data_IF_266627008402
#
_entry.id   IF_266627008402
#
_cell.length_a   1.000
_cell.length_b   1.000
_cell.length_c   1.000
_cell.angle_alpha   90.00
_cell.angle_beta   90.00
_cell.angle_gamma   90.00
#
_symmetry.space_group_name_H-M   'P 1'
#
loop_
_entity.id
_entity.type
_entity.pdbx_description
1 polymer ?
#
# COMPACT_ATOMS: atom_id res chain seq x y z
N UNK A 1 -3.22 -12.71 -21.55
CA UNK A 1 -3.49 -10.86 -21.41
C UNK A 1 -4.87 -10.57 -20.38
N UNK A 2 -5.45 -11.19 -19.54
CA UNK A 2 -6.22 -11.07 -18.64
C UNK A 2 -6.23 -9.27 -18.43
N UNK A 3 -6.46 -8.80 -19.08
CA UNK A 3 -7.40 -7.32 -19.01
C UNK A 3 -7.64 -7.04 -17.27
N UNK A 4 -7.92 -8.20 -16.73
CA UNK A 4 -8.55 -7.66 -15.43
C UNK A 4 -7.20 -7.66 -14.47
N UNK A 5 -6.50 -8.41 -14.52
CA UNK A 5 -5.20 -8.30 -13.82
C UNK A 5 -4.66 -7.00 -12.97
N UNK A 6 -4.69 -6.05 -13.68
CA UNK A 6 -3.99 -5.13 -13.27
C UNK A 6 -5.42 -4.19 -12.34
N UNK A 7 -6.81 -4.09 -12.99
CA UNK A 7 -7.91 -3.77 -12.26
C UNK A 7 -7.60 -4.19 -10.81
N UNK A 8 -7.46 -5.59 -10.51
CA UNK A 8 -7.60 -6.19 -9.50
C UNK A 8 -6.38 -5.69 -8.69
N UNK A 9 -5.17 -5.46 -9.23
CA UNK A 9 -3.98 -4.62 -7.87
C UNK A 9 -4.52 -3.42 -7.84
N UNK A 10 -5.15 -3.01 -8.78
CA UNK A 10 -5.23 -1.68 -8.09
C UNK A 10 -6.28 -1.58 -7.70
N UNK A 11 -7.41 -2.10 -7.26
CA UNK A 11 -8.23 -2.49 -6.12
C UNK A 11 -7.73 -2.81 -4.82
N UNK A 12 -7.03 -3.71 -5.26
CA UNK A 12 -6.07 -4.25 -3.60
C UNK A 12 -5.42 -3.43 -3.29
N UNK A 13 -4.04 -2.30 -4.11
CA UNK A 13 -3.77 -1.15 -3.79
C UNK A 13 -4.30 -0.62 -3.02
N UNK A 14 -5.87 0.19 -3.55
CA UNK A 14 -6.37 1.13 -2.85
C UNK A 14 -6.98 0.94 -1.24
N UNK A 15 -7.40 -0.47 -1.62
CA UNK A 15 -7.63 -0.96 0.20
C UNK A 15 -6.61 -1.22 0.79
N UNK A 16 -5.66 -1.68 0.66
CA UNK A 16 -4.44 -2.00 1.57
C UNK A 16 -4.18 -1.00 1.86
N UNK A 17 -4.10 0.53 0.86
CA UNK A 17 -3.47 1.73 1.77
C UNK A 17 -4.95 2.20 2.35
N UNK A 18 -5.86 2.12 2.38
CA UNK A 18 -6.77 3.05 3.50
C UNK A 18 -6.89 2.12 4.63
N UNK A 19 -6.42 0.68 4.60
CA UNK A 19 -6.47 -0.03 5.90
C UNK A 19 -5.16 0.33 6.35
N UNK A 20 -4.23 0.22 6.10
CA UNK A 20 -2.67 0.99 6.63
C UNK A 20 -2.77 1.96 7.16
N UNK A 21 -3.31 3.27 6.32
CA UNK A 21 -3.32 4.41 6.90
C UNK A 21 -3.30 4.83 8.37
N UNK A 22 -4.13 4.44 8.99
CA UNK A 22 -4.35 4.72 10.54
C UNK A 22 -3.63 3.91 10.95
N UNK A 23 -2.87 2.75 11.17
CA UNK A 23 -2.34 1.86 11.89
C UNK A 23 -0.43 2.34 11.83
N UNK A 24 -0.41 2.77 10.28
CA UNK A 24 1.47 2.97 10.00
C UNK A 24 0.93 4.66 10.87
N UNK A 25 0.07 5.59 10.54
CA UNK A 25 0.10 6.73 11.31
C UNK A 25 0.12 6.80 12.73
N UNK A 26 -0.27 5.23 13.65
CA UNK A 26 -0.86 5.70 14.98
C UNK A 26 0.93 4.95 15.32
N UNK A 27 1.41 3.87 14.53
CA UNK A 27 2.93 3.41 14.82
C UNK A 27 4.29 4.83 14.90
N UNK A 28 4.09 4.97 13.83
CA UNK A 28 5.06 6.46 13.47
C UNK A 28 5.28 7.39 14.53
N UNK A 29 3.62 7.59 15.32
CA UNK A 29 3.46 8.53 16.26
C UNK A 29 3.58 8.25 18.03
N UNK A 30 3.81 6.84 17.72
CA UNK A 30 4.38 6.07 18.99
C UNK A 30 5.66 5.80 19.09
N UNK A 31 6.40 5.60 17.89
CA UNK A 31 7.43 5.66 17.33
C UNK A 31 8.67 6.77 17.31
N UNK A 32 8.15 8.03 16.75
CA UNK A 32 8.42 9.50 16.41
C UNK A 32 7.93 10.43 17.09
N UNK A 33 8.57 11.31 18.03
CA UNK A 33 7.93 12.51 18.29
C UNK A 33 7.72 13.70 16.79
N UNK A 34 6.81 12.81 15.85
CA UNK A 34 6.84 13.58 14.25
C UNK A 34 5.42 14.22 14.53
N UNK A 35 5.43 15.75 14.98
CA UNK A 35 4.39 16.02 14.76
C UNK A 35 3.88 17.12 13.71
N UNK A 36 2.53 17.14 13.49
CA UNK A 36 1.77 17.79 11.85
C UNK A 36 2.21 17.08 10.63
N UNK A 37 2.75 17.98 9.98
CA UNK A 37 2.61 17.46 8.67
C UNK A 37 3.53 16.18 8.49
N UNK A 38 4.78 16.35 8.70
CA UNK A 38 5.81 15.39 8.36
C UNK A 38 4.95 13.79 9.09
N UNK A 39 4.18 14.08 10.24
CA UNK A 39 3.96 12.64 10.23
C UNK A 39 2.61 12.04 9.20
N UNK A 40 2.03 12.88 8.66
CA UNK A 40 0.98 13.01 7.51
C UNK A 40 1.65 12.36 6.19
N UNK A 41 2.98 13.06 6.06
CA UNK A 41 3.53 12.35 4.75
C UNK A 41 4.51 11.31 4.75
N UNK A 42 4.67 11.13 6.10
CA UNK A 42 5.57 10.03 6.32
C UNK A 42 4.44 8.79 6.41
N UNK A 43 3.42 8.64 6.96
CA UNK A 43 2.21 7.40 7.18
C UNK A 43 1.46 7.59 5.59
N UNK A 44 1.54 8.56 4.60
CA UNK A 44 1.39 8.36 3.39
C UNK A 44 2.26 7.61 2.65
N UNK A 45 3.26 7.87 2.23
CA UNK A 45 4.42 7.48 1.88
C UNK A 45 4.69 5.72 2.09
N UNK A 46 4.65 5.26 3.74
CA UNK A 46 4.89 4.10 4.16
C UNK A 46 3.86 3.48 4.11
N UNK A 47 2.60 4.20 3.59
CA UNK A 47 1.57 3.46 3.29
C UNK A 47 1.40 3.14 2.06
N UNK A 48 1.77 4.13 1.05
CA UNK A 48 1.62 3.91 0.21
C UNK A 48 2.80 2.89 -0.80
N UNK A 49 3.46 2.74 -0.20
CA UNK A 49 5.13 1.73 -0.14
C UNK A 49 4.60 0.36 0.24
N UNK A 50 3.76 0.01 1.25
CA UNK A 50 2.93 -1.25 1.83
C UNK A 50 1.94 -1.44 0.40
N UNK A 51 1.06 -0.84 0.37
CA UNK A 51 0.01 -1.04 -0.95
C UNK A 51 0.83 -1.28 -2.29
N UNK A 52 1.87 -0.53 -2.83
CA UNK A 52 2.44 -1.23 -3.94
C UNK A 52 3.10 -2.12 -3.88
N UNK A 53 4.19 -2.56 -2.75
CA UNK A 53 4.26 -4.00 -2.46
C UNK A 53 3.60 -5.37 -2.94
N UNK A 54 2.17 -5.12 -2.24
CA UNK A 54 1.41 -5.95 -2.20
C UNK A 54 0.54 -6.22 -3.41
N UNK A 55 0.23 -5.06 -4.01
CA UNK A 55 -0.19 -4.94 -5.74
C UNK A 55 0.81 -5.55 -6.73
N UNK A 56 2.38 -5.43 -6.50
CA UNK A 56 3.11 -5.61 -7.20
C UNK A 56 3.59 -7.35 -6.93
N UNK A 57 3.22 -8.20 -5.98
CA UNK A 57 2.79 -9.21 -5.82
C UNK A 57 1.76 -9.71 -6.65
N UNK A 58 0.87 -9.20 -6.38
CA UNK A 58 -0.36 -9.92 -7.23
C UNK A 58 0.27 -10.21 -8.76
N UNK A 59 0.62 -9.18 -9.23
CA UNK A 59 0.92 -8.42 -10.65
C UNK A 59 1.85 -9.94 -10.91
N UNK A 60 2.56 -10.07 -10.01
CA UNK A 60 3.81 -11.06 -10.74
C UNK A 60 3.02 -12.12 -10.06
N UNK A 61 2.27 -12.78 -9.56
CA UNK A 61 2.02 -13.72 -8.75
C UNK A 61 0.66 -13.96 -10.00
N UNK A 62 -0.45 -13.75 -11.01
CA UNK A 62 -1.03 -13.01 -11.99
C UNK A 62 -0.33 -13.23 -12.99
N UNK A 63 0.99 -13.15 -13.27
CA UNK A 63 1.56 -13.29 -14.24
C UNK A 63 2.58 -14.88 -14.42
N UNK A 64 2.81 -14.96 -12.65
CA UNK A 64 3.51 -16.76 -13.27
C UNK A 64 2.21 -18.20 -13.62
N UNK A 65 0.99 -17.35 -13.27
CA UNK A 65 -0.38 -18.27 -13.72
C UNK A 65 -0.83 -18.17 -15.41
N UNK A 66 -0.57 -16.77 -15.53
CA UNK A 66 -1.01 -16.90 -17.26
C UNK A 66 0.50 -17.72 -18.02
N UNK A 67 1.70 -18.21 -17.14
CA UNK A 67 2.73 -18.82 -18.51
C UNK A 67 2.04 -19.99 -17.93
#
# INVERSE_FOLDING_TARGET
MNKVAPIIAFVVFMLVFVVTRTPVRNFLESWVALEGVVLGLASMVASAALAALVAGAILYVSRIFEQ
#
